data_IF_985619117932
#
_entry.id   IF_985619117932
#
_cell.length_a   1.000
_cell.length_b   1.000
_cell.length_c   1.000
_cell.angle_alpha   90.00
_cell.angle_beta   90.00
_cell.angle_gamma   90.00
#
_symmetry.space_group_name_H-M   'P 1'
#
loop_
_entity.id
_entity.type
_entity.pdbx_description
1 polymer ?
#
# COMPACT_ATOMS: atom_id res chain seq x y z
N UNK A 1 9.95 15.31 20.46
CA UNK A 1 8.74 14.05 19.96
C UNK A 1 7.80 14.53 18.92
N UNK A 2 7.26 14.27 18.27
CA UNK A 2 6.12 14.45 17.56
C UNK A 2 4.92 14.05 17.68
N UNK A 3 3.58 14.42 17.79
CA UNK A 3 2.25 13.40 18.07
C UNK A 3 2.62 13.04 16.90
N UNK A 4 1.57 11.95 17.07
CA UNK A 4 1.15 10.47 16.42
C UNK A 4 -0.38 10.52 16.26
N UNK A 5 -1.12 10.84 14.93
CA UNK A 5 -2.49 10.50 14.69
C UNK A 5 -2.67 9.70 14.27
N UNK A 6 -4.13 9.40 13.75
CA UNK A 6 -4.80 8.27 13.30
C UNK A 6 -5.61 9.43 12.40
N UNK A 7 -5.48 9.01 10.83
CA UNK A 7 -5.55 9.86 9.41
C UNK A 7 -6.77 9.31 8.87
N UNK A 8 -6.89 8.02 9.30
CA UNK A 8 -7.62 7.19 7.83
C UNK A 8 -7.72 6.03 8.36
N UNK A 9 -8.78 5.21 8.23
CA UNK A 9 -9.15 3.75 8.57
C UNK A 9 -9.77 3.03 7.57
N UNK A 10 -9.61 1.81 7.35
CA UNK A 10 -10.54 1.14 6.45
C UNK A 10 -10.25 -0.90 6.74
N UNK A 11 -11.62 -1.32 6.23
CA UNK A 11 -11.39 -2.55 6.15
C UNK A 11 -12.28 -3.17 5.05
N UNK A 12 -11.96 -4.81 4.70
CA UNK A 12 -12.93 -5.21 3.92
C UNK A 12 -13.96 -5.76 5.28
N UNK A 13 -15.24 -6.74 4.31
CA UNK A 13 -15.80 -7.04 5.19
C UNK A 13 -15.72 -8.27 5.77
N UNK A 14 -16.19 -8.82 6.64
CA UNK A 14 -15.59 -9.93 7.42
C UNK A 14 -16.27 -11.27 6.75
N UNK A 15 -15.44 -12.40 6.08
CA UNK A 15 -15.80 -13.11 5.54
C UNK A 15 -16.27 -14.80 6.49
N UNK A 16 -17.08 -15.44 6.11
CA UNK A 16 -17.38 -16.32 6.72
C UNK A 16 -16.64 -17.54 5.89
N UNK A 17 -16.65 -18.62 6.96
CA UNK A 17 -15.65 -19.87 6.64
C UNK A 17 -16.11 -20.47 5.39
N UNK A 18 -15.37 -20.50 4.51
CA UNK A 18 -15.71 -21.18 2.76
C UNK A 18 -16.73 -20.13 2.04
N UNK A 19 -17.10 -18.94 2.64
CA UNK A 19 -18.16 -18.23 2.16
C UNK A 19 -17.71 -17.28 1.00
N UNK A 20 -18.02 -15.42 1.14
CA UNK A 20 -17.57 -15.11 -0.42
C UNK A 20 -16.53 -14.38 -0.72
N UNK A 21 -15.57 -14.75 0.66
CA UNK A 21 -13.99 -14.32 -0.06
C UNK A 21 -13.30 -15.12 0.35
N UNK A 22 -13.92 -16.95 0.44
CA UNK A 22 -13.01 -17.98 0.02
C UNK A 22 -11.81 -17.67 -1.06
N UNK A 23 -12.41 -17.34 -2.08
CA UNK A 23 -11.35 -17.42 -3.57
C UNK A 23 -10.75 -15.87 -3.76
N UNK A 24 -11.02 -15.33 -2.24
CA UNK A 24 -9.51 -13.83 -3.24
C UNK A 24 -8.24 -14.15 -1.81
N UNK A 25 -7.38 -13.87 -2.69
CA UNK A 25 -6.31 -14.21 -1.91
C UNK A 25 -6.25 -12.95 -0.66
N UNK A 26 -5.32 -13.24 0.40
CA UNK A 26 -5.37 -12.39 1.21
C UNK A 26 -4.28 -11.29 1.00
N UNK A 27 -3.49 -11.06 0.34
CA UNK A 27 -2.71 -10.00 -0.22
C UNK A 27 -3.61 -8.98 -1.46
N UNK A 28 -4.59 -9.69 -1.74
CA UNK A 28 -5.69 -8.75 -2.35
C UNK A 28 -6.67 -8.29 -1.72
N UNK A 29 -6.31 -8.48 -0.55
CA UNK A 29 -7.77 -8.21 0.30
C UNK A 29 -6.74 -7.07 1.05
N UNK A 30 -5.63 -7.39 1.47
CA UNK A 30 -4.82 -6.56 1.80
C UNK A 30 -4.27 -5.15 0.75
N UNK A 31 -4.38 -4.92 -0.48
CA UNK A 31 -3.49 -3.85 -1.56
C UNK A 31 -5.37 -3.51 -1.29
N UNK A 32 -6.26 -4.08 -1.32
CA UNK A 32 -8.02 -3.09 -1.50
C UNK A 32 -7.81 -2.15 -0.26
N UNK A 33 -7.30 -2.50 0.88
CA UNK A 33 -7.59 -2.21 2.24
C UNK A 33 -6.49 -0.73 2.25
N UNK A 34 -5.08 -0.92 1.86
CA UNK A 34 -4.18 -0.51 1.42
C UNK A 34 -4.41 0.91 0.46
N UNK A 35 -5.00 1.05 -0.62
CA UNK A 35 -5.48 1.79 -1.40
C UNK A 35 -6.67 2.55 -1.28
N UNK A 36 -7.60 1.59 -0.38
CA UNK A 36 -8.71 2.41 0.06
C UNK A 36 -8.52 3.80 1.23
N UNK A 37 -7.58 3.02 2.01
CA UNK A 37 -6.89 4.56 3.31
C UNK A 37 -6.22 5.39 2.52
N UNK A 38 -5.63 5.22 2.02
CA UNK A 38 -4.86 6.06 1.03
C UNK A 38 -5.70 7.23 0.61
N UNK A 39 -6.36 6.29 -0.97
CA UNK A 39 -7.54 7.32 -1.32
C UNK A 39 -8.49 8.48 -0.66
N UNK A 40 -9.40 7.80 0.20
CA UNK A 40 -10.12 8.36 1.23
C UNK A 40 -9.20 9.96 1.61
N UNK A 41 -8.43 10.24 2.10
CA UNK A 41 -7.08 11.23 2.10
C UNK A 41 -6.30 11.71 1.42
N UNK A 42 -6.47 11.11 -0.17
CA UNK A 42 -5.82 12.04 -1.25
C UNK A 42 -4.33 11.82 -1.05
N UNK A 43 -3.68 10.56 -0.07
CA UNK A 43 -2.19 10.76 -0.61
C UNK A 43 -2.38 9.44 -1.46
N UNK A 44 -0.77 9.86 -1.83
CA UNK A 44 -0.18 8.19 -2.93
C UNK A 44 1.23 8.08 -2.29
N UNK A 45 1.24 6.72 -2.24
CA UNK A 45 2.28 6.41 -1.74
C UNK A 45 4.04 6.44 -2.50
N UNK A 46 4.93 7.02 -2.01
CA UNK A 46 5.96 7.16 -3.02
C UNK A 46 7.62 6.11 -2.31
N UNK A 47 8.37 6.06 -2.76
CA UNK A 47 9.48 5.10 -2.62
C UNK A 47 10.74 6.34 -2.02
N UNK A 48 11.19 6.74 -0.57
CA UNK A 48 12.49 7.75 -0.34
C UNK A 48 13.39 7.47 -1.03
N UNK A 49 14.50 8.34 -1.28
CA UNK A 49 15.72 8.16 -1.58
C UNK A 49 16.70 7.51 -0.79
N UNK A 50 16.20 7.56 0.66
CA UNK A 50 17.40 6.83 1.37
C UNK A 50 16.91 5.19 1.22
N UNK A 51 15.70 4.65 1.63
CA UNK A 51 15.32 3.65 0.91
C UNK A 51 16.03 2.74 -0.27
N UNK A 52 15.65 3.60 -1.44
CA UNK A 52 16.45 3.39 -2.89
C UNK A 52 18.23 2.63 -2.45
N UNK A 53 18.66 4.01 -1.58
CA UNK A 53 19.51 3.71 -1.31
C UNK A 53 20.45 2.39 -0.82
N UNK A 54 19.96 2.36 0.42
CA UNK A 54 19.52 1.02 1.13
C UNK A 54 19.66 -0.35 0.48
N UNK A 55 18.73 -0.06 -0.33
CA UNK A 55 18.51 -1.50 -0.77
C UNK A 55 19.76 -2.64 -1.49
N UNK A 56 19.57 -3.31 -1.69
CA UNK A 56 20.41 -4.78 -2.07
C UNK A 56 20.75 -3.98 -3.61
N UNK A 57 22.23 -4.64 -3.99
CA UNK A 57 22.45 -3.89 -5.26
C UNK A 57 21.69 -4.37 -6.35
N UNK A 58 21.96 -5.86 -6.09
CA UNK A 58 20.64 -6.53 -7.33
C UNK A 58 19.44 -6.55 -7.51
N UNK A 59 18.28 -5.33 -6.54
CA UNK A 59 17.09 -5.36 -6.45
C UNK A 59 17.39 -4.07 -7.23
N UNK A 60 18.15 -2.62 -7.12
CA UNK A 60 18.05 -0.91 -7.37
C UNK A 60 17.13 -1.27 -8.46
N UNK A 61 17.48 -1.88 -9.68
CA UNK A 61 16.47 -1.36 -10.55
C UNK A 61 15.35 -2.16 -11.03
N UNK A 62 14.65 -3.06 -9.66
CA UNK A 62 13.81 -4.01 -10.11
C UNK A 62 12.62 -2.62 -10.19
N UNK A 63 11.94 -1.69 -9.68
CA UNK A 63 11.10 -0.92 -10.52
C UNK A 63 9.91 -1.62 -9.24
N UNK A 64 8.61 -1.36 -9.57
CA UNK A 64 7.48 -1.93 -9.50
C UNK A 64 7.25 -3.46 -9.78
N UNK A 65 6.92 -4.54 -8.56
CA UNK A 65 6.84 -5.53 -8.92
C UNK A 65 5.00 -5.46 -9.68
N UNK A 66 4.65 -6.82 -9.93
CA UNK A 66 3.37 -6.71 -10.83
C UNK A 66 2.23 -7.18 -9.39
N UNK A 67 2.21 -7.01 -8.29
CA UNK A 67 1.28 -7.19 -7.76
C UNK A 67 1.02 -5.59 -6.81
N UNK A 68 2.16 -4.31 -7.06
CA UNK A 68 2.29 -3.06 -6.79
C UNK A 68 1.68 -2.62 -8.02
N UNK A 69 1.80 -3.24 -9.40
CA UNK A 69 1.42 -2.52 -10.60
C UNK A 69 -0.15 -2.59 -10.41
N UNK A 70 -0.85 -3.77 -10.36
CA UNK A 70 -1.94 -4.34 -10.66
C UNK A 70 -2.54 -3.36 -9.40
N UNK A 71 -2.49 -3.02 -8.44
CA UNK A 71 -3.37 -2.20 -7.19
C UNK A 71 -2.59 -0.66 -7.12
N UNK A 72 -1.81 -0.06 -8.07
CA UNK A 72 -1.29 1.15 -7.65
C UNK A 72 -2.36 1.84 -9.40
N UNK A 73 -2.94 2.63 -8.28
CA UNK A 73 -4.14 3.03 -9.38
C UNK A 73 -4.56 4.77 -8.07
N UNK A 74 -3.65 5.60 -8.30
CA UNK A 74 -3.25 6.69 -7.51
C UNK A 74 -3.64 8.37 -8.25
N UNK A 75 -4.36 9.41 -7.96
CA UNK A 75 -4.60 10.14 -9.06
C UNK A 75 -2.84 11.22 -8.96
N UNK A 76 -2.37 11.46 -9.85
CA UNK A 76 -1.08 12.00 -10.01
C UNK A 76 -1.02 13.72 -8.86
N UNK A 77 -2.39 14.06 -9.04
CA UNK A 77 -3.05 15.47 -7.83
C UNK A 77 -2.61 15.02 -6.22
N UNK A 78 -2.86 13.41 -5.55
CA UNK A 78 -2.75 13.73 -4.50
C UNK A 78 -1.38 13.28 -4.06
N UNK A 79 -1.75 14.28 -3.34
CA UNK A 79 -0.31 14.27 -2.04
C UNK A 79 0.54 13.37 -1.85
N UNK A 80 1.94 13.41 -1.90
CA UNK A 80 3.23 12.12 -1.91
C UNK A 80 3.08 11.77 -0.38
N UNK A 81 3.38 10.81 0.13
CA UNK A 81 4.09 10.26 1.42
C UNK A 81 4.39 8.97 1.39
N UNK A 82 5.81 8.85 2.02
CA UNK A 82 6.42 8.01 2.33
C UNK A 82 5.67 7.07 3.26
N UNK A 83 6.28 5.72 2.96
CA UNK A 83 5.49 4.86 3.71
C UNK A 83 6.99 3.53 3.36
N UNK A 84 7.18 3.74 4.92
CA UNK A 84 8.48 3.02 5.42
C UNK A 84 7.88 1.25 5.16
N UNK A 85 8.59 0.63 4.40
CA UNK A 85 8.09 -0.85 4.41
C UNK A 85 8.00 -1.62 5.63
N UNK A 86 7.01 -2.06 6.28
CA UNK A 86 6.84 -3.00 7.36
C UNK A 86 6.96 -4.43 6.26
N UNK A 87 7.71 -5.22 6.27
CA UNK A 87 8.23 -6.57 5.95
C UNK A 87 7.15 -7.27 7.06
#
# INVERSE_FOLDING_TARGET
MRDVVIVSGSRTAIGAFGGGLKSVPVVELGSIVMKDVLKRIKLKPVKDLRMQDAAPEKLRDQGMIDLEKKSYDFADAFAPVTIDEVI
#
